data_IF_067918567974
#
_entry.id   IF_067918567974
#
_cell.length_a   1.000
_cell.length_b   1.000
_cell.length_c   1.000
_cell.angle_alpha   90.00
_cell.angle_beta   90.00
_cell.angle_gamma   90.00
#
_symmetry.space_group_name_H-M   'P 1'
#
loop_
_entity.id
_entity.type
_entity.pdbx_description
1 polymer ?
#
# COMPACT_ATOMS: atom_id res chain seq x y z
N UNK A 1 1.49 -8.57 -6.39
CA UNK A 1 1.87 -7.71 -7.15
C UNK A 1 2.00 -6.13 -7.13
N UNK A 2 3.32 -5.76 -6.52
CA UNK A 2 3.52 -4.19 -6.51
C UNK A 2 3.73 -4.02 -8.04
N UNK A 3 3.98 -2.69 -8.29
CA UNK A 3 4.84 -2.44 -9.65
C UNK A 3 5.36 -1.19 -9.18
N UNK A 4 6.13 -1.13 -9.97
CA UNK A 4 7.67 0.11 -9.73
C UNK A 4 6.63 1.53 -11.04
N UNK A 5 6.79 2.53 -9.91
CA UNK A 5 6.05 3.51 -10.91
C UNK A 5 7.08 4.96 -10.34
N UNK A 6 8.17 5.01 -11.12
CA UNK A 6 8.69 6.68 -11.29
C UNK A 6 10.14 6.34 -9.78
N UNK A 7 10.57 5.06 -9.88
CA UNK A 7 11.13 4.93 -8.39
C UNK A 7 10.81 4.57 -7.04
N UNK A 8 9.07 4.43 -7.08
CA UNK A 8 8.29 4.26 -6.10
C UNK A 8 7.67 2.93 -6.23
N UNK A 9 7.57 2.03 -4.87
CA UNK A 9 7.09 0.91 -4.87
C UNK A 9 5.66 1.10 -4.74
N UNK A 10 4.67 0.52 -5.73
CA UNK A 10 3.31 0.89 -5.71
C UNK A 10 2.45 -0.55 -5.61
N UNK A 11 1.50 -0.63 -4.61
CA UNK A 11 1.17 -2.13 -4.25
C UNK A 11 -0.72 -1.97 -4.16
N UNK A 12 -0.86 -2.75 -5.06
CA UNK A 12 -2.57 -2.69 -5.41
C UNK A 12 -3.69 -3.02 -3.83
N UNK A 13 -4.40 -1.90 -4.13
CA UNK A 13 -5.54 -2.07 -3.17
C UNK A 13 -6.36 -3.65 -2.77
N UNK A 14 -6.40 -4.24 -3.72
CA UNK A 14 -6.80 -6.00 -3.59
C UNK A 14 -6.11 -6.70 -2.99
N UNK A 15 -4.87 -6.55 -2.75
CA UNK A 15 -3.29 -7.41 -2.16
C UNK A 15 -3.92 -6.75 -0.88
N UNK A 16 -3.53 -5.75 -0.62
CA UNK A 16 -3.57 -5.13 0.71
C UNK A 16 -4.66 -5.60 1.83
N UNK A 17 -5.60 -5.60 1.01
CA UNK A 17 -7.17 -5.78 1.58
C UNK A 17 -7.22 -7.45 2.20
N UNK A 18 -6.73 -7.74 1.29
CA UNK A 18 -6.42 -9.71 1.26
C UNK A 18 -5.62 -9.83 1.98
N UNK A 19 -4.20 -9.48 2.54
CA UNK A 19 -3.46 -9.91 3.07
C UNK A 19 -3.11 -9.23 5.00
N UNK A 20 -3.85 -8.10 4.67
CA UNK A 20 -3.88 -7.10 5.87
C UNK A 20 -5.72 -7.56 6.67
N UNK A 21 -6.73 -7.86 5.90
CA UNK A 21 -7.81 -7.70 6.29
C UNK A 21 -8.60 -6.06 6.94
N UNK A 22 -7.63 -5.39 5.94
CA UNK A 22 -7.95 -3.89 6.42
C UNK A 22 -9.12 -3.64 5.15
N UNK A 23 -10.29 -2.38 5.67
CA UNK A 23 -11.13 -2.11 4.29
C UNK A 23 -10.56 -1.09 3.97
N UNK A 24 -11.32 -1.13 2.79
CA UNK A 24 -10.81 0.49 1.57
C UNK A 24 -10.72 1.22 2.56
N UNK A 25 -11.72 1.85 3.03
CA UNK A 25 -11.92 3.14 4.02
C UNK A 25 -11.11 3.02 4.59
N UNK A 26 -10.50 2.33 5.51
CA UNK A 26 -9.25 2.44 6.69
C UNK A 26 -8.09 2.96 5.98
N UNK A 27 -7.93 2.16 4.40
CA UNK A 27 -6.86 2.51 3.72
C UNK A 27 -6.80 4.06 2.86
N UNK A 28 -7.90 3.94 2.63
CA UNK A 28 -8.23 5.21 2.18
C UNK A 28 -8.10 6.51 2.75
N UNK A 29 -8.46 6.44 4.36
CA UNK A 29 -8.23 6.83 5.60
C UNK A 29 -6.58 7.00 5.53
N UNK A 30 -5.85 5.89 5.69
CA UNK A 30 -4.47 6.50 5.87
C UNK A 30 -3.83 6.60 4.43
N UNK A 31 -4.12 6.98 3.69
CA UNK A 31 -3.64 7.39 2.22
C UNK A 31 -3.53 9.10 2.03
N UNK A 32 -4.79 9.10 2.51
CA UNK A 32 -5.02 10.95 2.63
C UNK A 32 -4.38 11.26 3.94
N UNK A 33 -4.27 10.71 5.04
CA UNK A 33 -3.07 11.18 6.14
C UNK A 33 -1.77 11.52 5.77
N UNK A 34 -1.31 10.59 4.96
CA UNK A 34 -0.11 10.46 4.20
C UNK A 34 0.15 11.69 3.08
N UNK A 35 -1.27 11.47 2.92
CA UNK A 35 -0.70 13.02 1.52
C UNK A 35 -0.65 12.45 0.09
N UNK A 36 -0.78 11.05 0.00
CA UNK A 36 -0.66 9.93 -0.91
C UNK A 36 -1.78 10.23 -1.94
N UNK A 37 -2.04 10.10 -2.85
CA UNK A 37 -2.61 10.17 -3.97
C UNK A 37 -3.25 8.56 -4.36
N UNK A 38 -3.91 7.78 -4.58
CA UNK A 38 -4.71 6.84 -5.18
C UNK A 38 -5.04 7.11 -6.60
N UNK A 39 -4.09 5.98 -7.05
CA UNK A 39 -3.43 5.90 -8.47
C UNK A 39 -4.40 4.78 -9.22
N UNK A 40 -4.88 5.06 -10.45
CA UNK A 40 -5.76 4.13 -10.92
C UNK A 40 -5.16 3.66 -12.38
N UNK A 41 -4.58 2.44 -12.28
CA UNK A 41 -3.98 1.98 -13.55
C UNK A 41 -4.33 0.75 -13.95
N UNK A 42 -4.83 0.84 -15.34
CA UNK A 42 -5.32 -0.67 -15.89
C UNK A 42 -6.39 -1.10 -15.14
N UNK A 43 -7.13 0.11 -14.91
CA UNK A 43 -8.58 -0.53 -13.62
C UNK A 43 -8.51 -0.90 -12.37
N UNK A 44 -7.66 -0.86 -11.59
CA UNK A 44 -6.93 -1.17 -10.49
C UNK A 44 -6.43 0.10 -10.07
N UNK A 45 -6.44 0.27 -8.23
CA UNK A 45 -6.23 1.42 -7.09
C UNK A 45 -5.30 0.67 -7.03
N UNK A 46 -3.92 1.50 -6.96
CA UNK A 46 -2.66 1.75 -6.18
C UNK A 46 -2.21 2.50 -5.11
N UNK A 47 -1.48 2.14 -4.37
CA UNK A 47 -0.86 3.45 -3.31
C UNK A 47 0.90 3.50 -3.06
N UNK A 48 1.22 4.20 -2.85
CA UNK A 48 2.71 4.40 -2.20
C UNK A 48 3.02 3.23 -1.34
N UNK A 49 3.50 1.92 -1.05
CA UNK A 49 3.99 1.32 -0.24
C UNK A 49 4.35 2.24 1.00
N UNK A 50 5.51 2.83 0.54
CA UNK A 50 6.41 3.49 1.87
C UNK A 50 5.46 4.21 2.65
N UNK A 51 5.20 5.18 2.04
CA UNK A 51 4.00 6.49 2.71
C UNK A 51 3.17 5.88 3.40
N UNK A 52 2.45 4.95 2.65
CA UNK A 52 1.50 4.33 3.35
C UNK A 52 1.85 3.18 4.58
N UNK A 53 2.68 2.29 4.45
CA UNK A 53 3.65 1.85 5.44
C UNK A 53 3.68 2.57 6.63
N UNK A 54 4.38 4.04 6.57
CA UNK A 54 4.51 4.95 7.50
C UNK A 54 3.58 4.95 8.08
N UNK A 55 2.41 5.22 7.50
CA UNK A 55 1.16 6.02 8.12
C UNK A 55 0.83 4.67 8.94
N UNK A 56 0.38 3.56 8.62
CA UNK A 56 0.28 2.68 8.94
C UNK A 56 0.84 2.24 10.30
N UNK A 57 2.24 2.95 10.47
CA UNK A 57 3.38 1.63 11.46
C UNK A 57 2.55 2.84 12.84
N UNK A 58 1.60 3.50 12.88
CA UNK A 58 1.82 4.49 13.86
C UNK A 58 0.34 3.89 14.59
N UNK A 59 -0.86 3.57 13.99
CA UNK A 59 -2.09 3.08 14.57
C UNK A 59 -2.48 1.47 14.34
N UNK A 60 -1.51 0.69 12.95
CA UNK A 60 -1.52 -0.52 12.43
C UNK A 60 -0.12 -1.14 12.20
N UNK A 61 0.37 -1.47 12.91
CA UNK A 61 2.18 -2.01 13.11
C UNK A 61 2.24 -3.27 12.31
N UNK A 62 1.80 -3.86 12.41
CA UNK A 62 0.64 -5.65 11.54
C UNK A 62 0.65 -5.07 9.93
N UNK A 63 -0.03 -4.05 10.08
CA UNK A 63 -0.63 -3.91 8.65
C UNK A 63 0.77 -2.93 7.48
N UNK A 64 1.56 -2.14 8.19
CA UNK A 64 2.77 -1.59 7.69
C UNK A 64 3.90 -2.73 7.67
N UNK A 65 3.81 -3.47 8.27
CA UNK A 65 4.93 -4.76 8.19
C UNK A 65 4.31 -5.43 7.09
N UNK A 66 3.48 -6.18 6.49
CA UNK A 66 2.71 -6.47 5.42
C UNK A 66 2.80 -6.06 4.17
N UNK A 67 2.21 -4.13 4.30
CA UNK A 67 2.88 -3.72 2.96
C UNK A 67 3.93 -3.49 2.49
N UNK A 68 5.45 -3.48 3.75
CA UNK A 68 6.40 -3.46 3.36
C UNK A 68 6.98 -5.04 3.04
N UNK A 69 6.30 -6.42 3.55
CA UNK A 69 6.43 -7.29 2.91
C UNK A 69 6.11 -7.67 1.30
N UNK A 70 4.96 -7.52 1.47
CA UNK A 70 4.68 -7.22 -0.22
C UNK A 70 5.21 -6.73 -1.12
N UNK A 71 5.75 -5.21 -0.90
CA UNK A 71 6.95 -4.44 -1.66
C UNK A 71 8.25 -5.12 -1.47
N UNK A 72 8.79 -5.39 -1.06
CA UNK A 72 9.61 -6.30 -0.94
C UNK A 72 9.58 -7.65 -1.58
N UNK A 73 8.57 -8.60 -1.59
CA UNK A 73 8.33 -9.48 -2.08
C UNK A 73 8.59 -9.75 -3.46
N UNK A 74 8.11 -8.35 -4.12
CA UNK A 74 7.98 -8.39 -5.47
C UNK A 74 9.68 -7.38 -6.23
N UNK A 75 9.84 -6.85 -5.21
CA UNK A 75 11.49 -6.17 -5.81
C UNK A 75 12.45 -7.04 -5.93
N UNK A 76 11.92 -8.40 -5.67
CA UNK A 76 13.17 -9.77 -5.66
C UNK A 76 12.57 -10.47 -7.18
N UNK A 77 11.34 -10.45 -7.54
CA UNK A 77 11.21 -10.97 -8.97
C UNK A 77 11.85 -10.28 -10.15
#
# INVERSE_FOLDING_TARGET
>A
MAINIAGRQMVGLPEIVDETGLTRTVLAGAAERAGVTLRKLGGRYWFDAEALAETLSIEHADAAKIISSIAAKESAR
#
